data_IF_249162809126
#
_entry.id   IF_249162809126
#
_cell.length_a   1.000
_cell.length_b   1.000
_cell.length_c   1.000
_cell.angle_alpha   90.00
_cell.angle_beta   90.00
_cell.angle_gamma   90.00
#
_symmetry.space_group_name_H-M   'P 1'
#
loop_
_entity.id
_entity.type
_entity.pdbx_description
1 polymer ?
#
# COMPACT_ATOMS: atom_id res chain seq x y z
N UNK A 1 2.93 -11.38 -12.14
CA UNK A 1 3.59 -11.07 -10.97
C UNK A 1 5.77 -11.23 -11.26
N UNK A 2 6.21 -12.08 -11.74
CA UNK A 2 7.55 -11.99 -12.71
C UNK A 2 7.35 -10.66 -12.58
N UNK A 3 6.67 -10.66 -13.99
CA UNK A 3 7.02 -9.27 -14.85
C UNK A 3 7.09 -8.20 -14.32
N UNK A 4 6.95 -7.88 -12.78
CA UNK A 4 6.50 -6.79 -12.15
C UNK A 4 7.74 -6.28 -11.06
N UNK A 5 8.64 -7.65 -10.73
CA UNK A 5 9.62 -7.16 -9.71
C UNK A 5 10.90 -7.26 -10.85
N UNK A 6 11.48 -6.27 -10.14
CA UNK A 6 12.89 -5.70 -10.10
C UNK A 6 13.87 -6.01 -9.25
N UNK A 7 15.10 -7.20 -9.73
CA UNK A 7 15.67 -7.18 -8.60
C UNK A 7 16.49 -5.97 -8.44
N UNK A 8 16.62 -5.48 -6.80
CA UNK A 8 17.68 -4.55 -6.69
C UNK A 8 18.98 -5.02 -6.98
N UNK A 9 19.94 -3.89 -7.52
CA UNK A 9 21.05 -3.98 -8.32
C UNK A 9 22.20 -4.91 -7.42
N UNK A 10 22.50 -5.79 -8.51
CA UNK A 10 23.75 -6.58 -7.52
C UNK A 10 24.76 -6.33 -6.61
N UNK A 11 24.90 -4.82 -6.19
CA UNK A 11 25.93 -4.41 -4.95
C UNK A 11 25.19 -3.38 -3.95
N UNK A 12 23.96 -4.32 -3.92
CA UNK A 12 23.16 -4.49 -2.67
C UNK A 12 22.61 -5.62 -2.09
N UNK A 13 23.51 -6.45 -1.44
CA UNK A 13 23.28 -7.39 -0.59
C UNK A 13 22.26 -8.01 0.14
N UNK A 14 20.79 -6.89 -0.54
CA UNK A 14 20.00 -7.08 0.52
C UNK A 14 18.17 -7.50 -0.08
N UNK A 15 18.19 -8.67 0.37
CA UNK A 15 16.54 -9.18 0.07
C UNK A 15 16.06 -8.66 1.51
N UNK A 16 15.45 -8.21 1.52
CA UNK A 16 14.90 -7.40 3.05
C UNK A 16 13.79 -8.56 3.22
N UNK A 17 13.66 -8.97 4.21
CA UNK A 17 13.08 -10.30 5.23
C UNK A 17 12.38 -9.72 6.66
N UNK A 18 10.78 -9.63 6.44
CA UNK A 18 10.43 -8.84 7.12
C UNK A 18 9.92 -10.55 8.46
N UNK A 19 10.62 -9.61 9.47
CA UNK A 19 10.61 -10.24 11.01
C UNK A 19 10.02 -9.96 11.92
N UNK A 20 9.12 -8.49 11.75
CA UNK A 20 7.86 -8.45 12.48
C UNK A 20 7.29 -7.06 11.43
N UNK A 21 5.94 -6.84 11.87
CA UNK A 21 5.77 -5.55 11.70
C UNK A 21 5.94 -4.58 10.62
N UNK A 22 7.16 -4.41 11.31
CA UNK A 22 7.85 -2.89 11.36
C UNK A 22 9.37 -2.76 11.22
N UNK A 23 10.03 -4.57 11.30
CA UNK A 23 11.24 -4.54 11.10
C UNK A 23 11.50 -5.41 9.80
N UNK A 24 13.13 -5.24 9.37
CA UNK A 24 13.36 -5.91 8.24
C UNK A 24 14.69 -6.67 8.46
N UNK A 25 14.86 -8.25 8.37
CA UNK A 25 16.25 -8.20 8.48
C UNK A 25 17.02 -8.45 6.74
N UNK A 26 18.04 -8.18 6.63
CA UNK A 26 18.67 -8.10 5.63
C UNK A 26 19.12 -9.84 5.40
N UNK A 27 18.93 -10.57 4.38
CA UNK A 27 19.69 -11.80 4.22
C UNK A 27 20.35 -11.72 3.02
N UNK A 28 21.05 -12.73 3.08
CA UNK A 28 22.16 -12.93 1.73
C UNK A 28 20.92 -14.62 1.26
N UNK A 29 20.39 -13.81 -0.41
CA UNK A 29 19.68 -14.62 -1.14
C UNK A 29 19.80 -14.34 -2.30
N UNK A 30 20.41 -15.11 -2.94
CA UNK A 30 21.11 -15.96 -4.24
C UNK A 30 19.91 -15.53 -5.51
N UNK A 31 20.21 -14.42 -6.49
CA UNK A 31 19.29 -13.68 -7.75
C UNK A 31 18.04 -14.66 -7.77
N UNK A 32 18.04 -15.94 -7.85
CA UNK A 32 16.99 -17.33 -8.45
C UNK A 32 15.90 -17.21 -7.26
N UNK A 33 16.20 -17.19 -6.09
CA UNK A 33 15.52 -17.53 -4.77
C UNK A 33 14.39 -16.07 -4.16
N UNK A 34 15.21 -14.98 -4.35
CA UNK A 34 14.69 -13.28 -4.18
C UNK A 34 13.51 -13.30 -4.83
N UNK A 35 13.08 -13.60 -5.76
CA UNK A 35 11.29 -13.62 -6.36
C UNK A 35 10.44 -14.29 -5.84
N UNK A 36 10.53 -15.96 -5.25
CA UNK A 36 10.02 -16.44 -4.26
C UNK A 36 9.65 -16.20 -2.51
N UNK A 37 11.09 -15.81 -2.18
CA UNK A 37 10.89 -15.32 -1.27
C UNK A 37 10.15 -13.67 -0.88
N UNK A 38 9.94 -13.13 -1.84
CA UNK A 38 9.18 -11.61 -2.22
C UNK A 38 8.15 -12.22 -1.60
N UNK A 39 8.12 -12.71 -2.86
CA UNK A 39 6.40 -13.31 -3.10
C UNK A 39 5.83 -13.93 -1.98
N UNK A 40 6.47 -15.23 -1.07
CA UNK A 40 5.72 -15.20 0.21
C UNK A 40 5.70 -14.35 1.29
N UNK A 41 6.85 -13.62 1.37
CA UNK A 41 6.42 -12.50 2.26
C UNK A 41 5.20 -11.30 2.45
N UNK A 42 4.52 -11.06 0.85
CA UNK A 42 3.53 -10.77 0.39
C UNK A 42 1.90 -11.35 0.37
N UNK A 43 2.63 -12.75 0.52
CA UNK A 43 1.43 -14.21 0.85
C UNK A 43 1.32 -13.97 2.20
N UNK A 44 2.04 -14.19 3.05
CA UNK A 44 2.05 -14.06 4.40
C UNK A 44 1.62 -12.88 5.16
N UNK A 45 1.48 -11.83 4.65
CA UNK A 45 1.43 -10.96 4.90
C UNK A 45 -0.43 -10.82 4.37
N UNK A 46 -1.04 -11.16 3.23
CA UNK A 46 -1.93 -10.80 2.92
C UNK A 46 -2.66 -11.96 3.81
N UNK A 47 -2.21 -13.05 4.36
CA UNK A 47 -3.12 -14.34 5.14
C UNK A 47 -3.01 -13.61 6.37
N UNK A 48 -1.97 -13.22 7.38
CA UNK A 48 -2.11 -12.60 8.35
C UNK A 48 -3.34 -12.05 8.54
N UNK A 49 -3.49 -10.61 7.45
CA UNK A 49 -4.50 -9.56 7.16
C UNK A 49 -5.74 -10.17 6.55
N UNK A 50 -6.06 -11.18 6.28
CA UNK A 50 -7.52 -11.58 5.50
C UNK A 50 -8.40 -11.44 6.28
N UNK A 51 -8.72 -10.91 7.42
CA UNK A 51 -10.06 -10.46 7.86
C UNK A 51 -10.10 -9.16 7.67
N UNK A 52 -8.87 -8.62 7.69
CA UNK A 52 -9.47 -6.92 7.32
C UNK A 52 -8.96 -6.48 5.58
N UNK A 53 -8.84 -7.44 4.76
CA UNK A 53 -8.65 -7.42 3.73
C UNK A 53 -10.15 -8.39 2.72
N UNK A 54 -11.42 -8.12 3.07
CA UNK A 54 -12.17 -8.55 2.05
C UNK A 54 -12.34 -8.68 1.16
N UNK A 55 -12.27 -9.39 -0.01
CA UNK A 55 -12.77 -9.37 -1.51
C UNK A 55 -13.56 -8.18 -2.13
N UNK A 56 -13.40 -7.32 -2.33
CA UNK A 56 -14.11 -6.51 -3.87
C UNK A 56 -15.21 -7.41 -4.23
N UNK A 57 -16.25 -7.57 -3.69
CA UNK A 57 -17.99 -7.76 -4.47
C UNK A 57 -18.07 -6.88 -5.90
N UNK A 58 -17.64 -7.43 -7.15
CA UNK A 58 -18.13 -6.90 -8.33
C UNK A 58 -19.17 -6.72 -8.69
N UNK A 59 -19.60 -5.46 -8.15
CA UNK A 59 -21.17 -5.01 -8.64
C UNK A 59 -21.91 -6.03 -9.32
N UNK A 60 -22.79 -6.80 -8.80
CA UNK A 60 -23.87 -7.44 -9.21
C UNK A 60 -24.92 -6.52 -9.33
N UNK A 61 -25.63 -6.50 -10.67
CA UNK A 61 -26.18 -5.22 -10.58
C UNK A 61 -27.23 -5.02 -9.87
N UNK A 62 -28.19 -6.04 -9.37
CA UNK A 62 -28.83 -6.36 -8.34
C UNK A 62 -29.15 -6.43 -6.97
N UNK A 63 -28.43 -6.19 -6.20
CA UNK A 63 -28.71 -6.08 -5.12
C UNK A 63 -28.33 -4.95 -4.31
N UNK A 64 -29.70 -4.62 -4.19
CA UNK A 64 -29.68 -2.94 -2.97
C UNK A 64 -29.35 -2.94 -1.79
N UNK A 65 -28.97 -4.31 -1.53
CA UNK A 65 -28.32 -4.62 0.63
C UNK A 65 -26.85 -3.88 0.15
N UNK A 66 -25.78 -3.01 -0.44
CA UNK A 66 -24.92 -2.99 -0.85
C UNK A 66 -24.36 -1.64 -0.01
N UNK A 67 -24.82 -0.82 0.69
CA UNK A 67 -24.36 0.22 1.34
C UNK A 67 -22.94 0.07 3.20
N UNK A 68 -23.26 -1.30 3.21
CA UNK A 68 -22.84 -1.49 4.29
C UNK A 68 -21.63 -2.52 4.61
N UNK A 69 -21.65 -2.99 3.53
CA UNK A 69 -20.19 -4.22 3.84
C UNK A 69 -18.61 -3.30 3.71
N UNK A 70 -18.14 -4.69 4.85
CA UNK A 70 -17.01 -4.19 5.15
C UNK A 70 -15.74 -4.07 4.18
N UNK A 71 -15.44 -2.56 3.94
CA UNK A 71 -14.30 -2.10 3.45
C UNK A 71 -13.24 -2.89 3.23
N UNK A 72 -12.20 -3.36 2.99
CA UNK A 72 -10.50 -3.60 3.19
C UNK A 72 -10.24 -2.12 3.89
N UNK A 73 -9.37 -2.99 5.10
CA UNK A 73 -9.06 -1.83 6.20
C UNK A 73 -7.60 -1.00 5.45
N UNK A 74 -7.82 0.08 4.70
CA UNK A 74 -7.22 0.89 4.19
C UNK A 74 -5.62 1.11 4.53
N UNK A 75 -5.19 0.98 5.62
CA UNK A 75 -4.35 1.00 6.76
C UNK A 75 -3.21 -0.62 6.04
N UNK A 76 -3.87 -1.28 6.13
CA UNK A 76 -3.65 -2.42 6.00
C UNK A 76 -3.31 -2.70 4.52
N UNK A 77 -4.26 -2.75 3.32
CA UNK A 77 -3.85 -2.56 2.12
C UNK A 77 -2.68 -1.08 1.95
N UNK A 78 -2.22 -0.19 2.34
CA UNK A 78 -1.65 0.85 2.32
C UNK A 78 0.19 -0.20 2.76
N UNK A 79 -0.19 -0.54 3.78
CA UNK A 79 1.11 -0.95 4.52
C UNK A 79 1.46 -2.64 3.56
N UNK A 80 0.60 -2.74 2.80
CA UNK A 80 1.07 -4.38 1.74
C UNK A 80 1.21 -3.76 0.75
N UNK A 81 1.06 -2.51 -0.07
CA UNK A 81 1.69 -2.03 -0.88
C UNK A 81 3.01 -1.65 -0.94
N UNK A 82 3.33 -0.94 0.81
CA UNK A 82 4.39 -0.60 0.90
C UNK A 82 5.60 -1.44 1.31
N UNK A 83 4.93 -2.46 1.39
CA UNK A 83 5.93 -3.94 1.67
C UNK A 83 6.33 -4.58 0.49
N UNK A 84 5.09 -4.35 -1.08
CA UNK A 84 5.23 -5.23 -1.96
C UNK A 84 6.64 -4.29 -2.85
N UNK A 85 6.81 -3.12 -2.66
CA UNK A 85 7.13 -2.29 -2.57
C UNK A 85 9.02 -1.80 -2.60
N UNK A 86 8.80 -2.11 -1.75
CA UNK A 86 10.15 -2.57 -0.56
C UNK A 86 10.69 -3.80 -0.93
N UNK A 87 9.85 -5.38 -1.13
CA UNK A 87 10.57 -6.18 -1.94
C UNK A 87 10.55 -6.10 -3.82
N UNK A 88 10.32 -4.81 -4.13
CA UNK A 88 11.16 -4.74 -5.47
C UNK A 88 9.38 -5.22 -6.60
N UNK A 89 8.11 -5.34 -6.07
CA UNK A 89 7.33 -5.26 -6.91
C UNK A 89 6.79 -3.69 -7.29
N UNK A 90 7.26 -3.68 -8.32
CA UNK A 90 6.22 -2.28 -9.15
C UNK A 90 5.35 -2.53 -10.12
N UNK A 91 4.46 -1.59 -9.98
CA UNK A 91 3.20 -1.54 -10.53
C UNK A 91 2.79 -0.63 -10.72
N UNK A 92 1.73 0.31 -11.50
CA UNK A 92 1.23 1.19 -11.31
C UNK A 92 -0.27 1.12 -10.28
N UNK A 93 -0.97 -0.01 -10.01
CA UNK A 93 -1.74 -0.44 -8.75
C UNK A 93 -1.27 -0.51 -7.82
N UNK A 94 0.52 -0.87 -7.51
CA UNK A 94 0.85 -0.61 -6.11
C UNK A 94 1.39 0.92 -6.09
N UNK A 95 1.97 1.38 -7.02
CA UNK A 95 1.97 2.93 -6.99
C UNK A 95 0.91 3.67 -6.44
N UNK A 96 -0.09 3.69 -7.32
CA UNK A 96 -1.62 4.33 -6.73
C UNK A 96 -1.87 4.08 -5.03
N UNK A 97 -1.52 3.00 -4.53
CA UNK A 97 -2.01 2.34 -3.27
C UNK A 97 -1.15 3.07 -2.37
N UNK A 98 0.14 2.90 -3.13
CA UNK A 98 1.66 3.60 -2.04
C UNK A 98 0.75 5.16 -1.91
N UNK A 99 0.42 5.85 -2.95
CA UNK A 99 0.03 7.40 -3.20
C UNK A 99 -0.99 7.63 -2.30
N UNK A 100 -2.25 6.70 -2.18
CA UNK A 100 -3.06 6.75 -0.92
C UNK A 100 -3.13 6.50 0.39
N UNK A 101 -1.76 6.73 0.81
CA UNK A 101 -1.40 6.49 2.39
C UNK A 101 -2.32 7.31 3.49
N UNK A 102 -2.99 5.96 4.12
CA UNK A 102 -3.65 6.85 5.38
C UNK A 102 -3.75 8.22 5.53
N UNK A 103 -2.57 8.67 5.75
CA UNK A 103 -1.87 9.85 7.04
C UNK A 103 -1.67 10.79 5.89
N UNK A 104 -1.67 10.87 4.36
CA UNK A 104 -2.00 12.02 3.65
C UNK A 104 -3.35 12.15 3.63
N UNK A 105 -4.56 11.16 3.74
CA UNK A 105 -5.78 11.09 3.54
C UNK A 105 -6.40 11.90 4.75
N UNK A 106 -5.89 11.78 6.20
CA UNK A 106 -5.81 12.10 7.01
C UNK A 106 -5.64 13.70 7.23
N UNK A 107 -3.91 13.95 6.80
CA UNK A 107 -3.97 15.27 6.72
C UNK A 107 -4.56 16.04 6.21
N UNK A 108 -4.97 15.41 4.68
CA UNK A 108 -6.10 16.25 3.56
C UNK A 108 -7.24 16.72 3.99
N UNK A 109 -8.02 15.52 4.81
CA UNK A 109 -9.45 15.85 5.67
C UNK A 109 -9.17 17.00 6.81
N UNK A 110 -8.19 17.27 7.92
CA UNK A 110 -7.86 17.73 8.60
C UNK A 110 -7.49 19.19 8.15
N UNK A 111 -6.65 19.37 6.62
CA UNK A 111 -6.35 20.85 6.08
C UNK A 111 -7.63 21.36 5.78
N UNK A 112 -8.61 20.77 5.26
CA UNK A 112 -10.17 20.77 4.48
C UNK A 112 -10.96 21.12 5.65
N UNK A 113 -11.00 20.49 6.62
CA UNK A 113 -11.75 20.86 8.26
C UNK A 113 -10.97 22.23 8.35
N UNK A 114 -10.23 22.43 8.28
CA UNK A 114 -9.34 23.53 9.31
C UNK A 114 -9.89 24.91 8.83
N UNK A 115 -9.81 24.65 7.50
CA UNK A 115 -11.01 25.89 6.59
C UNK A 115 -12.31 26.34 6.91
N UNK A 116 -13.16 27.20 7.33
CA UNK A 116 -14.28 27.88 7.00
C UNK A 116 -14.49 27.80 5.67
N UNK A 117 -15.43 26.61 4.98
CA UNK A 117 -16.11 26.75 3.71
C UNK A 117 -16.57 28.04 3.40
N UNK A 118 -15.82 28.56 1.92
CA UNK A 118 -15.88 29.54 1.11
C UNK A 118 -15.55 30.59 1.44
N UNK A 119 -14.35 30.71 2.52
CA UNK A 119 -13.62 31.68 3.43
C UNK A 119 -12.01 32.15 2.59
N UNK A 120 -11.64 30.52 2.25
CA UNK A 120 -10.52 30.56 2.00
C UNK A 120 -10.00 28.91 1.00
N UNK A 121 -9.76 29.00 0.01
CA UNK A 121 -9.34 28.03 -0.63
C UNK A 121 -7.71 27.60 -0.46
N UNK A 122 -7.00 26.90 -0.62
CA UNK A 122 -5.92 26.27 -1.01
C UNK A 122 -5.72 26.35 -2.62
N UNK A 123 -4.20 26.97 -2.65
CA UNK A 123 -3.84 26.78 -4.02
C UNK A 123 -3.68 25.29 -4.25
N UNK A 124 -3.82 24.70 -5.27
CA UNK A 124 -3.38 23.09 -5.45
C UNK A 124 -2.22 22.74 -5.47
N UNK A 125 -1.45 23.89 -6.01
CA UNK A 125 -0.10 23.25 -5.77
C UNK A 125 0.65 23.16 -4.26
N UNK A 126 0.21 24.58 -3.61
CA UNK A 126 0.54 24.48 -2.37
C UNK A 126 -0.16 23.09 -1.69
N UNK A 127 -1.08 23.27 -1.75
CA UNK A 127 -1.80 22.23 -0.78
C UNK A 127 -1.24 20.90 -0.28
N UNK A 128 -1.07 20.08 -2.20
CA UNK A 128 -0.22 18.93 -1.79
C UNK A 128 0.81 19.09 -1.06
N UNK A 129 1.88 20.43 -1.37
CA UNK A 129 3.00 20.60 -0.48
C UNK A 129 3.01 20.93 0.68
N UNK A 130 1.83 20.55 1.74
CA UNK A 130 1.00 20.70 3.07
C UNK A 130 0.59 19.08 3.68
N UNK A 131 0.70 17.94 2.42
CA UNK A 131 0.10 16.97 2.74
C UNK A 131 1.64 15.65 2.94
N UNK A 132 2.64 16.13 2.33
CA UNK A 132 4.13 15.27 2.30
C UNK A 132 5.21 15.79 3.24
#
# INVERSE_FOLDING_TARGET
MEQMFVAPPETEEDCPVQISESAFRQGLTGSTERFDLAYRQVWLYAMRHYPSMPPELKRKDNLIAQSNRAKADERVVYEMAELAQCLGFHSDEIRDLVNQSPDRQIARAALLQAKKPGCFQYDARVFETLID
#
